data_IF_524799026408
#
_entry.id   IF_524799026408
#
_cell.length_a   1.000
_cell.length_b   1.000
_cell.length_c   1.000
_cell.angle_alpha   90.00
_cell.angle_beta   90.00
_cell.angle_gamma   90.00
#
_symmetry.space_group_name_H-M   'P 1'
#
loop_
_entity.id
_entity.type
_entity.pdbx_description
1 polymer ?
#
# COMPACT_ATOMS: atom_id res chain seq x y z
N UNK A 1 -5.32 11.08 -19.75
CA UNK A 1 -6.57 10.22 -20.17
C UNK A 1 -7.99 9.99 -19.19
N UNK A 2 -8.62 9.63 -19.82
CA UNK A 2 -10.16 9.45 -19.72
C UNK A 2 -10.66 8.78 -18.28
N UNK A 3 -9.78 7.58 -18.47
CA UNK A 3 -10.01 6.61 -17.38
C UNK A 3 -9.46 6.68 -16.31
N UNK A 4 -8.14 7.18 -16.36
CA UNK A 4 -7.42 7.58 -14.97
C UNK A 4 -8.02 8.68 -14.16
N UNK A 5 -8.27 9.81 -14.61
CA UNK A 5 -9.54 10.77 -14.23
C UNK A 5 -11.15 10.14 -13.42
N UNK A 6 -11.49 9.43 -14.22
CA UNK A 6 -12.64 8.61 -13.20
C UNK A 6 -12.21 7.87 -12.27
N UNK A 7 -11.36 7.31 -12.75
CA UNK A 7 -10.68 6.25 -11.14
C UNK A 7 -9.95 7.35 -10.09
N UNK A 8 -9.95 8.29 -10.63
CA UNK A 8 -9.30 9.45 -9.47
C UNK A 8 -10.33 9.93 -8.47
N UNK A 9 -11.31 9.80 -9.20
CA UNK A 9 -12.83 10.44 -8.77
C UNK A 9 -13.06 10.13 -7.46
N UNK A 10 -12.87 8.27 -7.78
CA UNK A 10 -13.62 7.11 -6.94
C UNK A 10 -12.51 7.64 -5.67
N UNK A 11 -11.10 7.13 -5.95
CA UNK A 11 -10.16 7.08 -4.88
C UNK A 11 -10.18 8.44 -4.12
N UNK A 12 -10.16 9.73 -4.92
CA UNK A 12 -10.15 11.13 -3.88
C UNK A 12 -11.92 11.03 -2.72
N UNK A 13 -12.85 10.46 -3.41
CA UNK A 13 -13.75 9.62 -2.73
C UNK A 13 -13.90 9.02 -2.07
N UNK A 14 -13.19 8.20 -1.90
CA UNK A 14 -12.59 7.02 -1.06
C UNK A 14 -14.53 6.31 -1.46
N UNK A 15 -14.73 6.16 -2.80
CA UNK A 15 -15.75 5.34 -2.81
C UNK A 15 -15.19 4.10 -3.39
N UNK A 16 -15.27 3.59 -2.57
CA UNK A 16 -14.82 1.68 -3.10
C UNK A 16 -15.75 0.82 -3.54
N UNK A 17 -16.99 1.48 -3.49
CA UNK A 17 -18.37 0.19 -4.30
C UNK A 17 -18.59 0.67 -5.83
N UNK A 18 -17.86 1.75 -5.65
CA UNK A 18 -17.96 2.52 -7.45
C UNK A 18 -16.94 1.76 -7.89
N UNK A 19 -15.91 2.07 -6.67
CA UNK A 19 -14.76 1.34 -7.64
C UNK A 19 -14.53 -0.03 -8.06
N UNK A 20 -15.05 -1.20 -7.53
CA UNK A 20 -15.47 -1.81 -7.74
C UNK A 20 -16.43 -2.68 -8.62
N UNK A 21 -17.16 -1.86 -8.98
CA UNK A 21 -18.37 -1.98 -9.80
C UNK A 21 -17.60 -1.37 -11.18
N UNK A 22 -16.95 -0.63 -11.44
CA UNK A 22 -15.96 -0.01 -12.44
C UNK A 22 -14.56 -1.00 -12.91
N UNK A 23 -14.52 -1.61 -11.55
CA UNK A 23 -13.05 -2.54 -12.28
C UNK A 23 -13.90 -4.09 -12.52
N UNK A 24 -15.08 -4.26 -12.09
CA UNK A 24 -15.44 -5.42 -12.65
C UNK A 24 -16.25 -5.39 -14.16
N UNK A 25 -16.78 -3.70 -14.49
CA UNK A 25 -16.94 -3.92 -15.56
C UNK A 25 -15.71 -3.68 -16.50
N UNK A 26 -15.09 -2.94 -15.88
CA UNK A 26 -13.32 -2.58 -16.82
C UNK A 26 -12.02 -2.80 -15.92
N UNK A 27 -12.09 -3.93 -16.05
CA UNK A 27 -10.27 -5.16 -15.37
C UNK A 27 -9.51 -3.85 -15.70
N UNK A 28 -9.22 -3.33 -17.12
CA UNK A 28 -7.85 -2.14 -17.07
C UNK A 28 -7.42 -1.47 -16.17
N UNK A 29 -8.71 -0.87 -15.41
CA UNK A 29 -8.76 0.31 -14.37
C UNK A 29 -7.56 -0.31 -13.21
N UNK A 30 -7.51 -1.81 -13.22
CA UNK A 30 -6.82 -1.78 -12.10
C UNK A 30 -4.80 -1.74 -11.89
N UNK A 31 -4.90 -1.81 -13.45
CA UNK A 31 -3.29 -1.81 -13.99
C UNK A 31 -2.86 -0.60 -15.22
N UNK A 32 -4.00 0.10 -15.13
CA UNK A 32 -3.99 1.26 -15.50
C UNK A 32 -2.78 2.23 -15.16
N UNK A 33 -1.98 2.68 -15.95
CA UNK A 33 -1.03 4.21 -15.24
C UNK A 33 -0.74 5.44 -16.06
N UNK A 34 -0.59 6.17 -15.25
CA UNK A 34 -0.22 7.45 -15.80
C UNK A 34 1.40 7.48 -16.43
N UNK A 35 1.74 8.82 -17.17
CA UNK A 35 2.99 8.64 -17.52
C UNK A 35 4.12 8.85 -16.13
N UNK A 36 4.36 8.75 -15.17
CA UNK A 36 5.04 9.13 -13.95
C UNK A 36 5.21 7.30 -13.90
N UNK A 37 4.41 6.50 -14.22
CA UNK A 37 4.04 5.36 -13.77
C UNK A 37 3.40 4.84 -12.46
N UNK A 38 2.66 6.02 -12.01
CA UNK A 38 1.73 5.74 -11.03
C UNK A 38 0.81 4.83 -11.89
N UNK A 39 0.39 3.84 -11.02
CA UNK A 39 -1.22 2.89 -11.08
C UNK A 39 -2.13 3.65 -10.13
N UNK A 40 -2.97 3.17 -10.28
CA UNK A 40 -4.67 3.23 -9.28
C UNK A 40 -4.11 3.32 -8.07
N UNK A 41 -3.07 2.24 -7.45
CA UNK A 41 -2.96 1.25 -6.38
C UNK A 41 -1.66 2.48 -6.02
N UNK A 42 -1.09 2.99 -6.45
CA UNK A 42 -0.22 4.45 -6.19
C UNK A 42 -1.01 5.69 -5.64
N UNK A 43 -1.73 6.07 -6.14
CA UNK A 43 -2.79 6.79 -5.39
C UNK A 43 -4.10 6.30 -4.57
N UNK A 44 -4.39 5.14 -4.69
CA UNK A 44 -4.99 4.85 -2.80
C UNK A 44 -4.38 4.64 -2.14
N UNK A 45 -2.76 4.62 -2.20
CA UNK A 45 -1.59 4.27 -1.46
C UNK A 45 -1.03 5.78 -0.68
N UNK A 46 -1.30 6.94 -1.29
CA UNK A 46 -0.61 8.21 -1.42
C UNK A 46 -2.07 8.74 -0.63
N UNK A 47 -3.44 8.84 -1.06
CA UNK A 47 -4.11 9.31 -0.78
C UNK A 47 -5.12 8.52 0.76
N UNK A 48 -4.47 7.51 1.20
CA UNK A 48 -4.71 6.52 2.38
C UNK A 48 -6.36 6.17 2.25
N UNK A 49 -6.49 5.95 0.96
CA UNK A 49 -7.81 5.10 0.81
C UNK A 49 -7.76 3.67 0.97
N UNK A 50 -7.54 3.56 1.78
CA UNK A 50 -7.45 2.17 2.54
C UNK A 50 -8.40 0.79 1.91
N UNK A 51 -9.35 0.64 1.79
CA UNK A 51 -10.62 -0.18 1.47
C UNK A 51 -10.51 -0.20 -0.15
N UNK A 52 -10.00 0.62 -0.62
CA UNK A 52 -9.60 0.59 -2.55
C UNK A 52 -8.02 0.24 -2.23
N UNK A 53 -7.05 0.22 -1.56
CA UNK A 53 -5.87 -0.40 -1.60
C UNK A 53 -5.78 -1.46 -1.46
N UNK A 54 -6.61 -1.87 -0.17
CA UNK A 54 -6.62 -2.67 -0.11
C UNK A 54 -7.72 -4.64 -1.27
N UNK A 55 -8.37 -3.65 -1.94
CA UNK A 55 -8.85 -4.08 -2.56
C UNK A 55 -7.80 -4.69 -3.96
N UNK A 56 -7.31 -3.75 -4.11
CA UNK A 56 -6.30 -3.73 -5.42
C UNK A 56 -5.20 -4.25 -4.85
N UNK A 57 -4.94 -4.57 -3.65
CA UNK A 57 -4.04 -5.85 -3.02
C UNK A 57 -4.30 -7.64 -3.43
N UNK A 58 -5.35 -7.13 -3.64
CA UNK A 58 -6.31 -8.99 -3.28
C UNK A 58 -6.23 -9.29 -4.96
N UNK A 59 -6.56 -8.25 -5.62
CA UNK A 59 -6.84 -8.76 -7.08
C UNK A 59 -5.57 -9.32 -7.94
N UNK A 60 -4.41 -9.39 -6.92
CA UNK A 60 -3.27 -10.54 -7.65
C UNK A 60 -1.97 -9.66 -8.76
N UNK A 61 -2.26 -8.25 -8.39
CA UNK A 61 -1.84 -7.26 -9.16
C UNK A 61 -0.43 -7.94 -8.78
N UNK A 62 1.11 -7.00 -9.47
CA UNK A 62 2.51 -6.78 -8.97
C UNK A 62 2.76 -5.55 -8.23
N UNK A 63 2.52 -5.78 -6.65
CA UNK A 63 2.50 -4.74 -5.76
C UNK A 63 3.84 -3.97 -6.15
N UNK A 64 5.10 -4.36 -6.61
CA UNK A 64 6.36 -3.95 -6.61
C UNK A 64 6.66 -2.98 -7.21
N UNK A 65 5.53 -3.03 -8.93
CA UNK A 65 5.75 -2.14 -10.13
C UNK A 65 6.34 -0.45 -8.77
N UNK A 66 7.35 0.25 -9.90
CA UNK A 66 7.97 1.29 -9.37
C UNK A 66 7.02 2.64 -10.05
N UNK A 67 6.01 3.70 -9.48
CA UNK A 67 5.55 4.94 -10.37
C UNK A 67 6.69 6.06 -10.10
N UNK A 68 6.40 7.38 -9.90
CA UNK A 68 6.82 8.27 -9.67
C UNK A 68 7.89 7.82 -8.51
N UNK A 69 9.02 9.08 -8.80
CA UNK A 69 9.92 8.83 -7.78
C UNK A 69 10.33 7.23 -7.32
N UNK A 70 10.74 6.49 -8.43
CA UNK A 70 10.48 5.56 -8.25
C UNK A 70 10.09 4.38 -6.92
N UNK A 71 8.96 5.19 -6.17
CA UNK A 71 8.51 4.38 -5.01
C UNK A 71 7.69 3.58 -6.01
N UNK A 72 7.48 2.57 -4.99
CA UNK A 72 5.95 1.69 -4.97
C UNK A 72 4.90 2.07 -4.35
N UNK A 73 3.96 1.83 -4.85
CA UNK A 73 2.52 2.11 -3.76
C UNK A 73 2.51 1.78 -2.36
N UNK A 74 3.31 0.97 -1.88
CA UNK A 74 3.44 -0.17 -0.72
C UNK A 74 4.36 1.54 -0.08
N UNK A 75 5.42 1.62 -0.17
CA UNK A 75 6.19 3.02 0.13
C UNK A 75 5.44 4.28 -0.14
N UNK A 76 4.63 4.48 -0.57
CA UNK A 76 3.78 5.79 -0.51
C UNK A 76 3.25 5.60 0.48
N UNK A 77 2.03 4.14 0.28
CA UNK A 77 1.47 4.34 1.78
C UNK A 77 2.21 4.61 3.51
N UNK A 78 3.30 3.83 3.68
CA UNK A 78 3.78 3.85 4.64
C UNK A 78 4.43 5.59 4.99
N UNK A 79 5.03 6.04 3.44
CA UNK A 79 5.04 7.62 3.35
C UNK A 79 4.25 8.41 4.05
N UNK A 80 3.12 8.29 3.52
CA UNK A 80 2.00 8.81 4.54
C UNK A 80 0.75 8.49 5.51
N UNK A 81 1.08 7.57 6.05
CA UNK A 81 0.50 6.74 7.26
C UNK A 81 0.92 7.32 8.60
N UNK A 82 1.91 8.28 8.59
CA UNK A 82 2.75 8.86 9.99
C UNK A 82 2.61 9.93 9.98
N UNK A 83 1.72 11.06 8.79
CA UNK A 83 1.93 12.44 8.90
C UNK A 83 0.80 13.03 9.64
N UNK A 84 -0.09 12.43 10.07
CA UNK A 84 -1.21 13.58 11.14
C UNK A 84 -1.87 12.48 12.72
N UNK A 85 -1.21 13.28 13.47
CA UNK A 85 -1.80 13.26 14.65
C UNK A 85 -2.29 11.73 14.97
N UNK A 86 -1.87 10.49 15.21
CA UNK A 86 -2.51 9.70 15.64
C UNK A 86 -2.20 9.03 16.88
N UNK A 87 -2.98 9.64 17.97
CA UNK A 87 -3.19 9.60 19.26
C UNK A 87 -4.15 8.36 19.78
N UNK A 88 -5.23 7.86 18.52
CA UNK A 88 -6.08 7.01 18.21
C UNK A 88 -5.49 5.46 17.91
N UNK A 89 -5.57 4.93 19.25
CA UNK A 89 -4.71 3.53 19.49
C UNK A 89 -5.73 2.46 18.35
N UNK A 90 -6.94 2.50 17.98
CA UNK A 90 -7.78 1.84 17.11
C UNK A 90 -7.30 2.33 15.87
N UNK A 91 -7.09 3.76 15.23
CA UNK A 91 -6.88 4.29 13.98
C UNK A 91 -5.13 3.43 13.43
N UNK A 92 -4.60 3.01 14.72
CA UNK A 92 -3.14 2.86 14.53
C UNK A 92 -2.97 0.90 14.41
N UNK A 93 -4.22 0.62 15.16
CA UNK A 93 -4.37 -0.45 14.90
C UNK A 93 -5.18 -1.02 13.21
N UNK A 94 -5.46 -0.49 12.87
CA UNK A 94 -6.49 -0.80 11.96
C UNK A 94 -5.17 -0.26 10.44
N UNK A 95 -4.69 0.64 10.38
CA UNK A 95 -3.35 0.71 9.84
C UNK A 95 -2.37 -0.43 10.06
N UNK A 96 -2.18 -0.82 11.06
CA UNK A 96 -1.35 -2.16 11.45
C UNK A 96 -1.95 -3.38 10.55
N UNK A 97 -2.96 -3.78 10.53
CA UNK A 97 -3.55 -4.86 9.54
C UNK A 97 -3.38 -4.86 7.82
N UNK A 98 -3.47 -3.14 7.79
CA UNK A 98 -3.48 -3.09 5.98
C UNK A 98 -2.13 -3.12 6.07
N UNK A 99 -1.29 -2.93 7.03
CA UNK A 99 0.57 -2.67 6.48
C UNK A 99 0.29 -4.74 6.50
N UNK A 100 0.09 -4.55 7.59
CA UNK A 100 0.15 -6.42 7.45
C UNK A 100 -0.28 -6.99 6.11
N UNK A 101 -1.41 -7.03 5.81
CA UNK A 101 -2.36 -7.28 4.44
C UNK A 101 -1.17 -7.22 3.33
N UNK A 102 -0.31 -5.67 2.77
CA UNK A 102 0.45 -5.80 2.52
C UNK A 102 1.99 -7.09 2.12
N UNK A 103 2.32 -6.90 3.22
CA UNK A 103 3.61 -7.69 3.59
C UNK A 103 2.99 -8.85 3.00
N UNK A 104 2.11 -9.51 3.55
CA UNK A 104 1.15 -11.07 3.03
C UNK A 104 1.21 -11.13 2.18
N UNK A 105 0.44 -10.27 0.83
CA UNK A 105 0.44 -10.46 -0.43
C UNK A 105 1.97 -10.10 -0.79
N UNK A 106 2.78 -9.85 -0.51
CA UNK A 106 4.53 -9.59 -0.77
C UNK A 106 4.66 -8.42 -1.50
N UNK A 107 4.27 -7.54 -0.68
CA UNK A 107 4.49 -6.00 -0.89
C UNK A 107 6.42 -6.11 -0.24
N UNK A 108 6.94 -5.78 -0.97
CA UNK A 108 8.38 -5.42 -0.94
C UNK A 108 9.00 -4.36 0.44
N UNK A 109 9.66 -4.38 1.31
CA UNK A 109 10.13 -3.49 2.03
C UNK A 109 11.35 -3.11 1.66
N UNK A 110 11.98 -2.03 0.85
CA UNK A 110 13.32 -2.05 1.20
C UNK A 110 13.79 -1.07 2.01
N UNK A 111 14.98 -1.26 2.51
CA UNK A 111 15.80 -0.29 3.37
C UNK A 111 16.08 1.10 3.36
N UNK A 112 16.02 1.80 2.39
CA UNK A 112 15.40 3.12 2.17
C UNK A 112 13.67 3.85 3.30
N UNK A 113 12.79 2.71 2.96
CA UNK A 113 11.63 2.54 3.61
C UNK A 113 12.01 2.65 4.90
N UNK A 114 12.47 2.06 5.99
CA UNK A 114 12.82 1.75 7.05
C UNK A 114 13.25 3.03 7.45
N UNK A 115 14.92 3.60 6.93
CA UNK A 115 15.64 4.89 6.94
C UNK A 115 14.62 5.74 7.31
N UNK A 116 13.52 6.04 6.12
CA UNK A 116 12.61 6.44 5.97
C UNK A 116 12.03 7.24 7.14
N UNK A 117 11.21 5.93 7.54
CA UNK A 117 10.38 5.78 8.56
C UNK A 117 10.82 6.27 9.83
N UNK A 118 12.64 5.80 9.93
CA UNK A 118 13.15 5.88 11.27
C UNK A 118 13.27 7.60 11.58
N UNK A 119 13.96 8.53 10.46
CA UNK A 119 13.77 9.68 10.68
C UNK A 119 12.09 10.20 10.77
N UNK A 120 11.41 9.66 10.56
CA UNK A 120 9.72 10.12 10.44
C UNK A 120 9.66 10.18 12.00
N UNK A 121 9.62 8.91 12.50
CA UNK A 121 9.59 8.51 14.33
C UNK A 121 10.52 9.90 14.72
N UNK A 122 11.67 10.06 14.61
CA UNK A 122 12.30 10.93 15.74
C UNK A 122 12.04 12.53 14.91
N UNK A 123 11.52 12.92 13.98
CA UNK A 123 10.72 14.36 14.09
C UNK A 123 9.30 14.40 14.85
N UNK A 124 8.83 13.05 14.86
CA UNK A 124 7.54 12.55 15.59
C UNK A 124 7.70 12.30 17.03
N UNK A 125 8.12 12.39 17.96
CA UNK A 125 8.58 11.44 18.88
C UNK A 125 7.05 10.52 19.44
N UNK A 126 6.06 11.48 19.94
CA UNK A 126 4.90 10.97 20.53
C UNK A 126 4.89 9.27 19.77
N UNK A 127 4.75 9.17 18.13
CA UNK A 127 4.63 8.38 17.59
C UNK A 127 5.34 7.38 17.68
N UNK A 128 6.46 7.86 18.58
CA UNK A 128 7.37 6.03 18.79
C UNK A 128 6.55 5.18 19.42
N UNK A 129 6.37 5.27 20.33
CA UNK A 129 5.39 4.16 21.17
C UNK A 129 4.29 3.37 20.68
N UNK A 130 3.76 4.27 19.95
CA UNK A 130 2.66 3.74 18.90
C UNK A 130 2.57 2.94 18.05
N UNK A 131 4.04 3.62 17.43
CA UNK A 131 4.08 2.51 15.72
C UNK A 131 5.72 1.88 16.00
N UNK A 132 6.18 1.59 17.33
CA UNK A 132 7.26 0.63 17.45
C UNK A 132 6.86 -0.71 17.14
N UNK A 133 5.77 -1.67 16.87
CA UNK A 133 5.40 -2.65 16.83
C UNK A 133 5.44 -2.62 15.17
N UNK A 134 4.80 -1.65 14.74
CA UNK A 134 4.83 -1.44 12.66
C UNK A 134 5.90 -1.47 12.69
N UNK A 135 7.22 -0.58 12.80
CA UNK A 135 8.34 -0.48 13.11
C UNK A 135 9.37 -1.89 13.13
N UNK A 136 9.28 -2.34 14.08
CA UNK A 136 9.85 -3.52 14.30
C UNK A 136 9.33 -5.15 13.43
N UNK A 137 8.01 -4.80 12.82
CA UNK A 137 7.35 -5.68 11.61
C UNK A 137 8.23 -5.47 10.41
N UNK A 138 8.15 -4.10 10.01
CA UNK A 138 9.12 -3.83 8.32
C UNK A 138 10.26 -4.14 8.56
N UNK A 139 11.14 -3.53 9.80
CA UNK A 139 12.48 -4.05 9.95
C UNK A 139 12.84 -5.68 9.95
N UNK A 140 11.94 -6.16 11.05
CA UNK A 140 11.87 -7.74 10.43
C UNK A 140 11.46 -8.36 9.08
N UNK A 141 10.71 -7.95 8.42
CA UNK A 141 10.00 -8.49 6.91
C UNK A 141 11.16 -7.88 6.12
N UNK A 142 12.07 -6.66 6.40
CA UNK A 142 13.30 -6.44 5.23
C UNK A 142 14.10 -7.21 5.58
N UNK A 143 14.79 -7.44 6.92
CA UNK A 143 15.78 -8.69 6.79
C UNK A 143 15.75 -9.60 6.06
N UNK A 144 14.09 -10.31 6.47
CA UNK A 144 13.91 -11.40 5.66
C UNK A 144 13.98 -11.33 4.37
N UNK A 145 13.44 -10.36 3.68
CA UNK A 145 13.27 -10.34 2.26
C UNK A 145 14.61 -9.87 1.49
N UNK A 146 15.37 -9.78 2.44
CA UNK A 146 17.09 -9.37 2.13
C UNK A 146 18.09 -10.85 2.20
N UNK A 147 17.29 -11.96 2.92
CA UNK A 147 17.81 -12.65 2.90
C UNK A 147 17.77 -13.96 1.59
N UNK A 148 19.28 -14.29 0.73
CA UNK A 148 19.23 -14.80 -0.49
C UNK A 148 18.08 -16.24 -0.86
N UNK A 149 18.34 -17.00 0.28
CA UNK A 149 17.32 -17.87 0.27
C UNK A 149 15.02 -17.36 0.38
N UNK A 150 15.44 -16.17 0.69
CA UNK A 150 13.49 -15.89 0.68
C UNK A 150 13.39 -15.88 -1.04
N UNK A 151 12.03 -16.49 -0.78
CA UNK A 151 10.99 -16.30 -1.78
C UNK A 151 9.73 -15.82 -1.69
N UNK A 152 9.22 -15.24 -2.89
CA UNK A 152 7.73 -14.34 -2.42
C UNK A 152 6.53 -15.12 -2.26
N UNK A 153 6.54 -14.53 -0.84
CA UNK A 153 4.75 -15.50 -0.52
C UNK A 153 4.07 -15.88 -1.70
N UNK A 154 3.27 -16.99 -1.33
CA UNK A 154 2.48 -17.70 -2.66
C UNK A 154 1.35 -16.68 -1.71
N UNK A 155 0.35 -16.19 -3.12
CA UNK A 155 -0.53 -15.53 -2.50
C UNK A 155 -1.68 -16.28 -1.69
N UNK A 156 -2.53 -15.53 -1.10
CA UNK A 156 -3.79 -15.98 -0.03
C UNK A 156 -4.82 -16.18 -1.07
N UNK A 157 -5.22 -17.47 -1.52
CA UNK A 157 -6.20 -17.01 -2.56
C UNK A 157 -6.36 -16.14 -3.40
N UNK A 158 -5.65 -16.66 -4.41
CA UNK A 158 -5.78 -16.04 -6.20
C UNK A 158 -7.21 -15.92 -6.21
N UNK A 159 -7.69 -14.49 -6.38
CA UNK A 159 -9.40 -14.43 -6.85
C UNK A 159 -9.42 -15.66 -8.47
N UNK A 160 -10.38 -16.10 -8.10
CA UNK A 160 -10.92 -17.11 -9.36
C UNK A 160 -10.65 -16.80 -10.57
N UNK A 161 -10.21 -17.59 -12.01
CA UNK A 161 -10.30 -16.74 -13.19
C UNK A 161 -11.84 -16.35 -13.21
N UNK A 162 -12.10 -15.31 -14.03
CA UNK A 162 -13.36 -14.23 -14.16
C UNK A 162 -13.94 -15.51 -15.43
N UNK A 163 -14.57 -16.37 -14.70
CA UNK A 163 -15.33 -17.04 -15.92
C UNK A 163 -16.49 -16.95 -16.88
#
# INVERSE_FOLDING_TARGET
MKLLQEIMGYIKNKDTDGFIELADKNPEVLVVTDRDGNSPLHYACALQADEIALFLVKEGLDLNVKGSGNLTAFELYINNCFTKDTTNSGLIRYKFDVVKTFLKYGAFVNNDTIKDFKRLQRIHPGSQTSYKPMLDLLAKTARTQNDRNWKKPKRPNPRPPKM
#
